data_IF_833776678444
#
_entry.id   IF_833776678444
#
_cell.length_a   1.000
_cell.length_b   1.000
_cell.length_c   1.000
_cell.angle_alpha   90.00
_cell.angle_beta   90.00
_cell.angle_gamma   90.00
#
_symmetry.space_group_name_H-M   'P 1'
#
loop_
_entity.id
_entity.type
_entity.pdbx_description
1 polymer ?
#
# COMPACT_ATOMS: atom_id res chain seq x y z
N UNK A 1 -35.57 -3.48 7.40
CA UNK A 1 -35.55 -2.50 5.98
C UNK A 1 -34.18 -1.96 5.91
N UNK A 2 -33.23 -2.57 5.16
CA UNK A 2 -31.77 -1.65 5.01
C UNK A 2 -32.06 -0.09 4.60
N UNK A 3 -31.36 0.45 5.46
CA UNK A 3 -31.10 2.03 4.87
C UNK A 3 -29.75 2.47 4.80
N UNK A 4 -28.91 1.37 4.78
CA UNK A 4 -27.49 1.47 5.16
C UNK A 4 -27.01 1.49 4.16
N UNK A 5 -26.61 0.93 2.83
CA UNK A 5 -26.47 0.80 1.73
C UNK A 5 -26.50 2.20 0.99
N UNK A 6 -27.44 2.99 0.49
CA UNK A 6 -27.46 4.08 0.25
C UNK A 6 -27.10 5.23 0.87
N UNK A 7 -27.41 5.85 2.34
CA UNK A 7 -26.38 6.21 2.70
C UNK A 7 -24.75 6.37 3.23
N UNK A 8 -24.13 4.90 3.12
CA UNK A 8 -22.84 4.36 2.99
C UNK A 8 -22.45 5.83 1.54
N UNK A 9 -23.04 4.75 0.74
CA UNK A 9 -23.18 5.61 -1.30
C UNK A 9 -22.82 6.93 -1.64
N UNK A 10 -24.17 7.29 -0.74
CA UNK A 10 -23.64 9.37 -0.53
C UNK A 10 -22.96 9.99 0.34
N UNK A 11 -22.52 9.01 1.23
CA UNK A 11 -21.62 9.57 2.50
C UNK A 11 -20.28 9.81 1.63
N UNK A 12 -19.77 8.41 0.85
CA UNK A 12 -18.95 8.20 -0.02
C UNK A 12 -18.76 9.21 -1.12
N UNK A 13 -20.10 9.39 -1.59
CA UNK A 13 -20.32 10.85 -3.04
C UNK A 13 -20.04 12.13 -2.25
N UNK A 14 -20.36 12.38 -1.20
CA UNK A 14 -20.12 13.69 -0.81
C UNK A 14 -18.48 13.55 -0.23
N UNK A 15 -17.95 12.89 0.50
CA UNK A 15 -16.72 12.67 0.52
C UNK A 15 -15.97 12.91 -0.68
N UNK A 16 -15.90 12.08 -1.93
CA UNK A 16 -15.26 12.07 -3.02
C UNK A 16 -15.30 13.83 -3.75
N UNK A 17 -16.56 14.16 -3.77
CA UNK A 17 -16.84 16.05 -3.65
C UNK A 17 -16.27 16.54 -3.22
N UNK A 18 -16.00 16.27 -1.94
CA UNK A 18 -15.32 17.13 -0.92
C UNK A 18 -14.08 17.19 -1.23
N UNK A 19 -13.41 16.03 -1.44
CA UNK A 19 -11.84 15.84 -1.93
C UNK A 19 -10.98 16.70 -2.94
N UNK A 20 -12.30 16.72 -3.92
CA UNK A 20 -12.02 17.06 -5.36
C UNK A 20 -12.06 18.52 -5.12
N UNK A 21 -12.01 19.13 -3.94
CA UNK A 21 -11.64 20.79 -3.74
C UNK A 21 -10.91 20.97 -2.70
N UNK A 22 -10.44 19.68 -1.37
CA UNK A 22 -9.47 20.08 -0.53
C UNK A 22 -9.14 18.51 0.41
N UNK A 23 -8.10 17.83 -0.25
CA UNK A 23 -7.62 16.64 0.04
C UNK A 23 -7.36 16.87 1.44
N UNK A 24 -7.58 17.88 2.27
CA UNK A 24 -7.41 18.11 3.84
C UNK A 24 -8.60 17.20 4.39
N UNK A 25 -9.34 16.90 3.66
CA UNK A 25 -10.79 16.67 4.31
C UNK A 25 -10.90 14.81 4.32
N UNK A 26 -10.33 14.35 3.30
CA UNK A 26 -9.56 12.42 3.37
C UNK A 26 -8.26 12.78 4.37
N UNK A 27 -7.63 13.49 4.87
CA UNK A 27 -6.46 13.17 5.76
C UNK A 27 -7.32 13.42 6.67
N UNK A 28 -8.37 14.21 7.28
CA UNK A 28 -8.99 14.15 8.55
C UNK A 28 -9.86 13.07 8.79
N UNK A 29 -10.82 12.50 7.51
CA UNK A 29 -11.37 11.26 7.47
C UNK A 29 -10.57 9.75 7.49
N UNK A 30 -9.56 10.12 7.28
CA UNK A 30 -8.21 8.63 7.41
C UNK A 30 -8.24 8.23 8.85
N UNK A 31 -7.91 9.82 8.88
CA UNK A 31 -7.58 10.12 11.24
C UNK A 31 -8.15 9.66 11.82
N UNK A 32 -9.66 10.23 11.75
CA UNK A 32 -10.98 9.64 12.13
C UNK A 32 -11.40 8.17 12.36
N UNK A 33 -11.03 8.04 10.73
CA UNK A 33 -11.21 6.12 10.88
C UNK A 33 -10.10 5.63 11.41
N UNK A 34 -8.77 6.00 11.90
CA UNK A 34 -7.65 5.19 12.59
C UNK A 34 -8.24 5.56 13.88
N UNK A 35 -8.24 6.54 14.21
CA UNK A 35 -9.08 6.81 15.68
C UNK A 35 -9.83 5.53 16.21
N UNK A 36 -10.91 5.62 15.50
CA UNK A 36 -12.01 4.39 15.18
C UNK A 36 -11.25 2.79 15.34
N UNK A 37 -10.58 2.72 14.84
CA UNK A 37 -9.58 1.09 14.40
C UNK A 37 -9.10 1.06 15.39
N UNK A 38 -8.34 2.04 16.02
CA UNK A 38 -7.84 1.86 17.86
C UNK A 38 -8.35 1.64 18.71
N UNK A 39 -9.35 1.74 18.54
CA UNK A 39 -10.47 1.81 19.68
C UNK A 39 -11.81 0.69 19.66
N UNK A 40 -11.71 0.03 18.54
CA UNK A 40 -13.20 -0.90 18.02
C UNK A 40 -13.28 -1.95 18.57
N UNK A 41 -12.36 -2.35 19.88
CA UNK A 41 -12.36 -3.48 21.11
C UNK A 41 -14.01 -2.89 21.99
N UNK A 42 -13.99 -1.51 21.96
CA UNK A 42 -15.05 -1.01 22.22
C UNK A 42 -16.68 -0.88 21.46
N UNK A 43 -16.30 -1.63 20.57
CA UNK A 43 -18.17 -1.65 19.49
C UNK A 43 -18.66 -2.85 19.46
N UNK A 44 -19.71 -2.71 19.51
CA UNK A 44 -20.36 -4.14 19.76
C UNK A 44 -19.81 -5.55 18.09
N UNK A 45 -19.93 -6.30 18.84
CA UNK A 45 -19.10 -7.68 17.55
C UNK A 45 -19.41 -7.07 16.42
N UNK A 46 -20.75 -7.41 16.06
CA UNK A 46 -21.73 -7.15 15.09
C UNK A 46 -21.34 -6.26 13.96
N UNK A 47 -20.74 -5.38 14.66
CA UNK A 47 -20.03 -4.41 13.75
C UNK A 47 -18.54 -3.95 13.35
N UNK A 48 -17.78 -4.50 14.15
CA UNK A 48 -16.82 -4.61 14.41
C UNK A 48 -16.26 -5.00 12.87
N UNK A 49 -16.05 -6.17 12.60
CA UNK A 49 -16.31 -6.87 11.07
C UNK A 49 -16.37 -6.08 10.06
N UNK A 50 -17.64 -6.08 10.44
CA UNK A 50 -18.03 -5.03 8.61
C UNK A 50 -16.92 -3.48 8.73
N UNK A 51 -16.78 -2.67 10.02
CA UNK A 51 -15.83 -1.72 9.95
C UNK A 51 -14.53 -2.44 9.53
N UNK A 52 -14.01 -3.56 9.87
CA UNK A 52 -12.96 -3.99 9.29
C UNK A 52 -12.56 -4.03 8.00
N UNK A 53 -13.55 -4.88 7.60
CA UNK A 53 -13.60 -4.90 6.18
C UNK A 53 -13.73 -3.41 5.40
N UNK A 54 -14.74 -2.96 5.68
CA UNK A 54 -14.69 -1.63 4.76
C UNK A 54 -13.70 -0.71 5.23
N UNK A 55 -12.45 -0.74 6.29
CA UNK A 55 -11.43 -0.21 6.57
C UNK A 55 -10.39 -0.63 5.34
N UNK A 56 -10.22 -2.52 4.94
CA UNK A 56 -9.26 -2.71 3.98
C UNK A 56 -9.79 -2.27 3.34
N UNK A 57 -11.06 -2.61 2.48
CA UNK A 57 -11.52 -2.42 0.90
C UNK A 57 -11.30 -0.56 0.82
N UNK A 58 -11.68 -0.27 1.57
CA UNK A 58 -12.02 1.42 0.71
C UNK A 58 -10.74 2.82 1.79
N UNK A 59 -10.54 2.45 2.91
CA UNK A 59 -9.70 3.57 3.38
C UNK A 59 -8.27 3.44 3.47
N UNK A 60 -7.53 1.73 3.65
CA UNK A 60 -6.60 1.23 3.13
C UNK A 60 -6.00 1.68 1.77
N UNK A 61 -7.23 2.04 0.79
CA UNK A 61 -7.07 1.79 -0.47
C UNK A 61 -6.79 3.43 -0.29
N UNK A 62 -7.17 4.06 -0.39
CA UNK A 62 -7.38 5.69 -0.34
C UNK A 62 -5.80 6.18 0.74
N UNK A 63 -5.71 5.69 1.37
CA UNK A 63 -4.69 6.01 2.30
C UNK A 63 -3.07 5.48 1.61
N UNK A 64 -3.45 4.34 0.40
CA UNK A 64 -2.33 4.00 -0.48
C UNK A 64 -2.35 4.69 -1.68
N UNK A 65 -3.44 5.39 -2.03
CA UNK A 65 -3.35 5.72 -3.16
C UNK A 65 -3.17 7.63 -3.14
N UNK A 66 -3.32 8.05 -1.45
CA UNK A 66 -2.54 9.55 -1.15
C UNK A 66 -0.94 9.24 -0.86
N UNK A 67 -0.51 8.19 -0.66
CA UNK A 67 0.82 7.51 -0.20
C UNK A 67 1.22 7.73 1.06
N UNK A 68 -0.34 7.72 2.03
CA UNK A 68 0.27 7.64 3.08
C UNK A 68 0.29 5.98 4.09
N UNK A 69 1.50 5.85 3.87
CA UNK A 69 2.26 4.47 3.94
C UNK A 69 1.93 4.58 5.50
N UNK A 70 2.35 5.13 6.51
CA UNK A 70 1.84 4.99 8.04
C UNK A 70 0.49 4.73 8.11
N UNK A 71 -0.12 5.53 7.49
CA UNK A 71 -1.65 4.98 7.65
C UNK A 71 -2.04 4.27 7.52
N UNK A 72 -2.14 3.65 6.08
CA UNK A 72 -2.10 2.40 5.76
C UNK A 72 -1.87 1.32 5.92
N UNK A 73 -0.48 1.43 6.57
CA UNK A 73 -0.39 0.29 7.21
C UNK A 73 -0.66 -0.33 8.34
N UNK A 74 -0.87 0.78 10.01
CA UNK A 74 -2.12 0.82 10.13
C UNK A 74 -3.56 0.54 10.18
N UNK A 75 -3.96 1.23 9.56
CA UNK A 75 -5.25 0.81 9.32
C UNK A 75 -5.21 -0.87 9.03
N UNK A 76 -4.66 -1.34 7.48
CA UNK A 76 -4.28 -2.58 7.34
C UNK A 76 -4.37 -3.52 8.82
N UNK A 77 -3.12 -3.28 9.29
CA UNK A 77 -2.88 -4.41 10.70
C UNK A 77 -4.23 -4.25 11.91
N UNK A 78 -4.62 -3.31 11.77
CA UNK A 78 -5.98 -2.82 12.99
C UNK A 78 -6.94 -3.92 12.26
N UNK A 79 -7.41 -3.39 11.09
CA UNK A 79 -8.53 -4.28 10.73
C UNK A 79 -8.51 -5.45 9.90
N UNK A 80 -6.99 -6.11 10.07
CA UNK A 80 -6.90 -7.60 9.70
C UNK A 80 -7.04 -8.38 10.61
N UNK A 81 -6.84 -8.23 12.20
CA UNK A 81 -7.50 -8.88 13.21
C UNK A 81 -8.79 -9.14 13.36
N UNK A 82 -9.74 -8.11 13.16
CA UNK A 82 -11.14 -7.96 13.24
C UNK A 82 -11.53 -8.38 11.43
N UNK A 83 -11.48 -8.35 10.60
CA UNK A 83 -11.56 -8.71 9.18
C UNK A 83 -11.64 -10.32 9.19
N UNK A 84 -10.11 -10.74 9.27
CA UNK A 84 -9.79 -12.29 9.51
C UNK A 84 -8.86 -12.67 10.52
N UNK A 85 -9.78 -13.22 11.67
CA UNK A 85 -9.43 -13.04 13.42
C UNK A 85 -8.73 -14.59 12.75
N UNK A 86 -8.79 -15.47 12.62
CA UNK A 86 -8.04 -16.79 12.08
C UNK A 86 -6.80 -16.86 11.69
N UNK A 87 -7.00 -16.04 10.55
CA UNK A 87 -5.99 -15.90 9.35
C UNK A 87 -4.77 -14.78 9.82
N UNK A 88 -5.45 -14.08 11.00
CA UNK A 88 -4.71 -13.16 11.76
C UNK A 88 -3.35 -13.40 12.61
N UNK A 89 -3.88 -14.43 13.85
CA UNK A 89 -3.56 -15.20 14.37
C UNK A 89 -2.69 -16.04 13.87
N UNK A 90 -3.34 -17.02 12.97
CA UNK A 90 -1.54 -17.76 12.20
C UNK A 90 -0.46 -16.83 11.42
N UNK A 91 -1.17 -16.22 11.04
CA UNK A 91 0.39 -14.91 10.74
C UNK A 91 0.89 -14.44 11.82
N UNK A 92 0.49 -14.20 12.61
CA UNK A 92 1.00 -13.60 13.90
C UNK A 92 1.97 -14.45 14.39
N UNK A 93 1.46 -15.91 14.63
CA UNK A 93 2.54 -17.04 14.83
C UNK A 93 3.52 -17.31 13.62
N UNK A 94 3.45 -17.28 13.11
CA UNK A 94 4.51 -17.53 11.69
C UNK A 94 5.11 -16.48 11.28
N UNK A 95 4.87 -15.18 11.67
CA UNK A 95 5.59 -14.22 11.75
C UNK A 95 6.71 -14.14 12.97
N UNK A 96 6.24 -14.33 14.16
CA UNK A 96 6.77 -14.58 15.45
C UNK A 96 7.96 -15.02 15.38
N UNK A 97 8.21 -16.30 15.14
CA UNK A 97 8.55 -17.55 14.82
C UNK A 97 10.46 -16.87 13.83
N UNK A 98 9.78 -16.82 12.53
CA UNK A 98 11.06 -15.96 11.91
C UNK A 98 11.35 -14.73 11.93
N UNK A 99 11.19 -14.16 12.74
CA UNK A 99 11.13 -12.39 13.05
C UNK A 99 12.88 -12.30 13.54
N UNK A 100 12.88 -13.58 14.68
CA UNK A 100 14.10 -13.65 15.12
C UNK A 100 15.71 -13.92 14.51
N UNK A 101 15.12 -14.81 14.12
CA UNK A 101 16.12 -15.23 13.16
C UNK A 101 16.67 -14.29 11.88
N UNK A 102 16.14 -13.41 11.52
CA UNK A 102 15.63 -12.85 10.35
C UNK A 102 16.54 -11.56 10.99
N UNK A 103 16.08 -11.32 12.57
CA UNK A 103 16.53 -9.90 12.90
C UNK A 103 17.95 -9.77 13.24
N UNK A 104 18.85 -11.07 13.51
CA UNK A 104 19.85 -11.14 13.94
C UNK A 104 21.06 -10.79 12.68
N UNK A 105 20.50 -11.69 11.70
CA UNK A 105 21.10 -11.49 9.90
C UNK A 105 20.77 -10.33 10.00
N UNK A 106 19.70 -9.34 9.97
CA UNK A 106 19.70 -8.11 9.17
C UNK A 106 20.42 -7.12 10.08
N UNK A 107 20.61 -7.38 11.41
CA UNK A 107 21.50 -6.54 12.29
C UNK A 107 23.42 -6.49 11.43
N UNK A 108 23.31 -8.09 11.36
CA UNK A 108 24.60 -7.80 11.20
C UNK A 108 24.88 -7.39 9.25
N UNK A 109 24.14 -7.45 8.54
CA UNK A 109 24.45 -6.65 7.12
C UNK A 109 24.27 -5.53 7.19
N UNK A 110 23.40 -4.90 8.35
CA UNK A 110 23.21 -3.44 8.79
C UNK A 110 24.54 -3.17 8.91
N UNK A 111 25.32 -3.70 10.04
CA UNK A 111 26.44 -3.47 10.23
C UNK A 111 27.48 -2.80 9.44
N UNK A 112 28.16 -4.32 8.54
CA UNK A 112 28.57 -4.46 7.41
C UNK A 112 28.28 -3.24 6.56
N UNK A 113 27.16 -2.84 5.92
CA UNK A 113 26.78 -1.86 5.36
C UNK A 113 27.30 -0.77 5.71
N UNK A 114 27.08 0.02 6.93
CA UNK A 114 27.63 1.16 7.74
C UNK A 114 28.69 1.49 8.07
N UNK A 115 29.69 0.37 7.51
CA UNK A 115 30.84 0.24 8.22
C UNK A 115 31.46 1.33 6.74
N UNK A 116 31.15 -0.22 5.35
CA UNK A 116 31.67 0.27 4.17
C UNK A 116 31.08 1.66 3.10
N UNK A 117 29.53 2.04 3.79
CA UNK A 117 29.31 3.45 3.17
C UNK A 117 29.92 4.53 3.75
N UNK A 118 30.46 4.37 5.38
CA UNK A 118 31.20 5.59 5.85
C UNK A 118 32.54 5.17 5.17
N UNK A 119 33.29 3.73 5.06
CA UNK A 119 34.66 4.16 4.41
C UNK A 119 34.72 4.82 2.43
N UNK A 120 33.43 4.19 1.92
CA UNK A 120 32.90 5.00 0.74
C UNK A 120 33.05 6.56 0.72
N UNK A 121 32.95 7.23 1.76
CA UNK A 121 32.65 8.76 2.34
C UNK A 121 30.85 9.33 2.47
N UNK A 122 30.02 8.09 1.99
CA UNK A 122 28.55 8.30 2.86
C UNK A 122 28.53 8.59 4.10
N UNK A 123 28.96 9.82 4.73
CA UNK A 123 28.84 9.53 6.58
C UNK A 123 27.44 10.12 7.09
N UNK A 124 27.11 10.52 6.28
CA UNK A 124 25.51 11.14 6.81
C UNK A 124 24.43 10.28 6.14
N UNK A 125 23.47 9.35 6.81
CA UNK A 125 23.08 8.21 6.53
C UNK A 125 22.54 7.93 7.77
N UNK A 126 20.73 7.08 7.58
CA UNK A 126 20.57 6.31 8.52
C UNK A 126 20.37 5.11 8.01
N UNK A 127 20.54 3.60 8.71
CA UNK A 127 19.70 2.58 8.13
C UNK A 127 18.91 1.92 9.46
N UNK A 128 17.84 1.35 9.13
CA UNK A 128 17.26 0.57 9.68
C UNK A 128 16.97 -0.86 9.32
N UNK A 129 15.90 -2.02 9.94
CA UNK A 129 15.26 -2.49 9.34
C UNK A 129 14.16 -2.56 9.83
N UNK A 130 13.36 -2.81 8.41
CA UNK A 130 11.88 -3.01 8.33
C UNK A 130 10.85 -3.73 8.51
N UNK A 131 10.36 -4.63 9.19
CA UNK A 131 9.51 -5.99 9.46
C UNK A 131 7.99 -5.35 8.30
N UNK A 132 7.37 -6.21 7.43
CA UNK A 132 6.63 -5.94 6.94
C UNK A 132 5.17 -5.87 8.06
N UNK A 133 4.26 -5.29 7.74
CA UNK A 133 2.87 -5.84 8.03
C UNK A 133 2.24 -6.77 8.56
N UNK A 134 1.26 -7.32 9.12
CA UNK A 134 0.95 -8.74 8.72
C UNK A 134 -0.14 -8.89 7.82
N UNK A 135 -0.79 -8.19 7.66
CA UNK A 135 -1.85 -7.85 6.22
C UNK A 135 -1.14 -7.85 5.34
N UNK A 136 0.08 -7.38 5.04
CA UNK A 136 1.06 -7.42 3.50
C UNK A 136 1.60 -8.98 3.65
N UNK A 137 1.88 -9.68 4.89
CA UNK A 137 2.66 -10.72 4.77
C UNK A 137 1.80 -12.06 4.94
N UNK A 138 0.49 -11.23 5.70
CA UNK A 138 -0.67 -12.67 4.72
C UNK A 138 -1.09 -12.58 3.48
N UNK A 139 -1.52 -11.11 3.02
CA UNK A 139 -1.45 -11.23 1.23
C UNK A 139 -0.43 -12.06 0.57
N UNK A 140 0.98 -12.00 0.97
CA UNK A 140 2.24 -12.69 0.47
C UNK A 140 1.89 -14.09 0.63
N UNK A 141 1.54 -15.18 1.73
CA UNK A 141 1.07 -16.11 1.74
C UNK A 141 0.00 -16.66 1.18
N UNK A 142 -1.15 -15.80 0.92
CA UNK A 142 -1.89 -16.26 0.02
C UNK A 142 -1.70 -16.46 -1.13
N UNK A 143 -0.98 -15.58 -1.93
CA UNK A 143 -0.21 -15.34 -3.27
C UNK A 143 0.59 -16.83 -3.40
N UNK A 144 1.09 -17.42 -2.24
CA UNK A 144 2.18 -18.28 -2.41
C UNK A 144 1.79 -19.25 -1.97
N UNK A 145 0.39 -19.93 -1.88
CA UNK A 145 -0.54 -20.85 -1.20
C UNK A 145 0.07 -21.14 0.37
N UNK A 146 0.52 -20.27 1.10
CA UNK A 146 0.59 -20.25 1.71
C UNK A 146 1.81 -20.89 2.72
N UNK A 147 2.63 -21.04 1.84
CA UNK A 147 4.37 -21.67 1.89
C UNK A 147 5.23 -20.30 2.74
N UNK A 148 5.36 -20.64 4.13
CA UNK A 148 6.38 -19.41 4.71
C UNK A 148 7.51 -19.54 4.15
N UNK A 149 8.19 -20.64 4.02
CA UNK A 149 9.49 -20.71 3.37
C UNK A 149 9.93 -20.34 2.03
N UNK A 150 9.19 -19.75 1.48
CA UNK A 150 9.05 -19.82 -0.43
C UNK A 150 9.21 -17.60 0.07
N UNK A 151 8.71 -17.29 1.29
CA UNK A 151 8.93 -15.53 1.77
C UNK A 151 10.26 -15.50 2.70
N UNK A 152 11.23 -15.44 1.45
CA UNK A 152 12.74 -14.61 1.73
C UNK A 152 12.47 -13.32 2.46
N UNK A 153 11.54 -12.50 1.82
CA UNK A 153 11.74 -10.81 2.02
C UNK A 153 10.64 -10.09 3.51
N UNK A 154 10.23 -11.39 4.68
CA UNK A 154 9.67 -10.91 5.70
C UNK A 154 10.41 -9.29 6.52
N UNK A 155 11.73 -8.93 6.14
CA UNK A 155 12.35 -7.33 6.71
C UNK A 155 13.00 -7.51 5.91
N UNK A 156 13.14 -6.16 5.51
CA UNK A 156 13.90 -5.27 4.33
C UNK A 156 14.60 -4.68 5.31
N UNK A 157 16.05 -4.27 4.61
CA UNK A 157 17.05 -3.18 4.81
C UNK A 157 17.07 -2.04 4.44
N UNK A 158 16.83 -0.75 5.15
CA UNK A 158 16.28 0.46 4.79
C UNK A 158 17.66 1.19 4.82
N UNK A 159 18.17 2.17 3.95
CA UNK A 159 19.11 3.31 3.79
C UNK A 159 18.69 4.34 3.65
N UNK A 160 19.00 5.71 4.45
CA UNK A 160 18.50 6.84 4.25
C UNK A 160 19.60 7.75 3.92
N UNK A 161 19.12 8.16 3.07
CA UNK A 161 20.62 9.34 2.58
C UNK A 161 20.66 10.69 2.40
N UNK A 162 21.44 11.54 2.38
CA UNK A 162 21.16 13.05 1.88
C UNK A 162 20.79 13.36 0.16
N UNK A 163 21.54 12.67 -0.49
CA UNK A 163 21.46 12.89 -1.96
C UNK A 163 21.08 11.86 -2.75
N UNK A 164 20.01 12.34 -3.94
CA UNK A 164 20.00 11.22 -4.86
C UNK A 164 20.99 10.31 -5.55
N UNK A 165 21.92 11.23 -5.87
CA UNK A 165 23.47 10.41 -6.18
C UNK A 165 24.25 9.36 -5.08
N UNK A 166 24.22 9.71 -3.99
CA UNK A 166 24.64 8.80 -2.90
C UNK A 166 23.32 7.89 -2.84
N UNK A 167 22.38 8.05 -3.17
CA UNK A 167 21.30 6.66 -3.20
C UNK A 167 21.90 5.78 -4.36
N UNK A 168 22.39 5.89 -5.50
CA UNK A 168 23.02 5.10 -6.29
C UNK A 168 24.50 4.59 -6.01
N UNK A 169 25.07 5.70 -5.21
CA UNK A 169 26.11 5.38 -4.88
C UNK A 169 26.20 4.01 -3.83
N UNK A 170 25.06 4.37 -2.92
CA UNK A 170 25.51 2.98 -1.77
C UNK A 170 24.52 2.06 -2.65
N UNK A 171 23.55 2.00 -3.60
CA UNK A 171 23.15 0.59 -4.49
C UNK A 171 24.61 -0.27 -5.28
N UNK A 172 25.97 0.78 -5.30
CA UNK A 172 26.82 0.33 -6.21
C UNK A 172 27.58 -0.34 -4.84
N UNK A 173 27.46 0.04 -3.92
CA UNK A 173 28.15 -0.61 -2.62
C UNK A 173 27.55 -1.83 -2.03
N UNK A 174 25.98 -1.82 -2.01
CA UNK A 174 25.24 -3.28 -1.78
C UNK A 174 25.74 -3.86 -2.66
N UNK A 175 25.65 -4.03 -4.41
CA UNK A 175 26.23 -4.61 -5.31
C UNK A 175 27.69 -5.10 -5.15
N UNK A 176 28.66 -4.47 -4.41
CA UNK A 176 29.70 -5.13 -4.36
C UNK A 176 29.68 -6.16 -3.20
N UNK A 177 28.91 -5.68 -2.31
CA UNK A 177 29.11 -6.20 -1.01
C UNK A 177 28.25 -7.52 -0.92
N UNK A 178 27.24 -7.82 -1.73
CA UNK A 178 26.28 -8.93 -1.84
C UNK A 178 25.98 -9.12 -3.21
N UNK A 179 25.80 -10.47 -3.83
CA UNK A 179 25.18 -10.60 -5.20
C UNK A 179 23.84 -10.28 -5.13
N UNK A 180 23.80 -9.36 -6.14
CA UNK A 180 22.49 -9.24 -6.19
C UNK A 180 21.74 -9.95 -7.33
N UNK A 181 20.37 -10.18 -7.37
CA UNK A 181 19.19 -11.08 -7.75
C UNK A 181 19.07 -10.68 -8.81
N UNK A 182 19.42 -11.21 -10.41
CA UNK A 182 18.62 -10.53 -12.01
C UNK A 182 17.47 -10.48 -11.71
N UNK A 183 16.78 -8.65 -12.18
CA UNK A 183 15.35 -8.88 -12.37
C UNK A 183 15.18 -8.38 -11.25
N UNK A 184 15.89 -8.40 -10.27
CA UNK A 184 15.27 -7.75 -8.82
C UNK A 184 15.44 -6.35 -8.82
N UNK A 185 15.98 -5.39 -9.35
CA UNK A 185 16.54 -3.87 -8.95
C UNK A 185 15.62 -3.40 -9.64
N UNK A 186 14.68 -2.38 -8.49
CA UNK A 186 13.24 -1.44 -9.51
C UNK A 186 14.57 -0.12 -8.68
N UNK A 187 14.10 0.80 -10.23
CA UNK A 187 14.49 2.67 -9.80
C UNK A 187 13.20 3.05 -10.02
N UNK A 188 12.77 3.16 -8.48
CA UNK A 188 11.32 4.02 -8.46
C UNK A 188 12.08 5.16 -8.58
N UNK A 189 13.28 5.79 -8.34
CA UNK A 189 13.63 7.18 -8.15
C UNK A 189 13.41 7.80 -9.71
N UNK A 190 13.57 6.88 -10.38
CA UNK A 190 13.75 7.35 -12.17
C UNK A 190 12.39 6.86 -12.80
N UNK A 191 11.33 6.39 -11.97
CA UNK A 191 10.30 5.93 -12.45
C UNK A 191 9.24 5.77 -11.25
N UNK A 192 8.79 6.75 -10.84
CA UNK A 192 8.04 6.92 -9.36
C UNK A 192 6.50 6.06 -9.59
N UNK A 193 5.84 5.69 -8.88
CA UNK A 193 5.25 4.52 -8.89
C UNK A 193 3.70 5.88 -8.78
N UNK A 194 2.57 5.75 -9.31
CA UNK A 194 1.29 6.77 -9.69
C UNK A 194 1.41 7.54 -7.78
N UNK A 195 1.15 6.99 -6.96
CA UNK A 195 1.15 7.54 -5.30
C UNK A 195 2.54 8.13 -5.20
N UNK A 196 3.32 8.63 -6.13
CA UNK A 196 4.41 9.55 -5.81
C UNK A 196 5.86 8.97 -5.16
N UNK A 197 5.91 7.49 -4.74
CA UNK A 197 6.52 6.85 -4.23
C UNK A 197 7.91 6.31 -4.81
N UNK A 198 9.07 7.10 -4.28
CA UNK A 198 10.06 6.68 -4.67
C UNK A 198 11.21 6.15 -3.89
N UNK A 199 12.03 5.32 -4.13
CA UNK A 199 13.33 4.88 -3.79
C UNK A 199 13.87 3.45 -4.55
N UNK A 200 15.25 3.19 -4.51
CA UNK A 200 15.59 2.16 -5.02
C UNK A 200 15.27 1.04 -4.11
N UNK A 201 15.15 -0.10 -4.88
CA UNK A 201 15.21 -1.45 -4.49
C UNK A 201 15.94 -2.69 -4.45
N UNK A 202 16.90 -3.22 -4.23
CA UNK A 202 17.47 -4.36 -4.63
C UNK A 202 17.31 -5.50 -3.39
N UNK A 203 16.86 -6.31 -4.67
CA UNK A 203 17.19 -8.21 -3.85
C UNK A 203 18.57 -8.87 -3.98
N UNK A 204 19.23 -8.80 -2.86
CA UNK A 204 20.74 -9.54 -3.02
C UNK A 204 20.37 -11.16 -1.87
N UNK A 205 21.58 -11.67 -2.25
CA UNK A 205 22.02 -13.07 -1.46
C UNK A 205 22.91 -12.63 -0.23
N UNK A 206 22.44 -13.09 0.62
CA UNK A 206 23.19 -12.94 2.06
C UNK A 206 24.33 -14.04 2.22
N UNK A 207 24.53 -14.90 1.33
CA UNK A 207 25.53 -16.16 1.33
C UNK A 207 25.52 -17.55 2.19
N UNK A 208 24.14 -17.77 2.85
CA UNK A 208 23.69 -18.39 3.55
C UNK A 208 22.66 -18.74 2.87
N UNK A 209 22.12 -18.96 1.58
CA UNK A 209 21.29 -19.36 0.76
C UNK A 209 19.95 -18.59 0.93
N UNK A 210 20.12 -17.17 1.85
CA UNK A 210 18.77 -16.38 2.27
C UNK A 210 18.93 -15.23 1.03
N UNK A 211 17.76 -14.47 1.05
CA UNK A 211 17.83 -13.32 0.48
C UNK A 211 17.39 -12.21 1.56
N UNK A 212 18.07 -11.25 0.54
CA UNK A 212 17.44 -9.92 1.92
C UNK A 212 16.99 -8.62 0.54
N UNK A 213 15.97 -8.03 0.79
CA UNK A 213 15.88 -6.87 -0.33
C UNK A 213 16.05 -5.35 0.90
N UNK A 214 16.89 -4.56 0.04
CA UNK A 214 17.82 -3.42 0.57
C UNK A 214 16.47 -2.16 -0.04
N UNK A 215 16.39 -0.96 0.78
CA UNK A 215 15.38 -0.31 0.17
C UNK A 215 16.46 1.17 0.24
N UNK A 216 16.55 2.08 -0.92
CA UNK A 216 17.55 3.08 -0.96
C UNK A 216 16.71 4.11 -0.69
N UNK A 217 16.75 5.52 -0.21
CA UNK A 217 15.91 6.73 -0.49
C UNK A 217 16.56 7.99 -0.06
N UNK A 218 16.63 9.05 -0.46
CA UNK A 218 17.03 10.25 0.70
C UNK A 218 16.03 10.42 1.72
N UNK A 219 16.45 11.07 2.11
CA UNK A 219 15.34 12.04 3.72
C UNK A 219 14.41 12.56 3.13
N UNK A 220 14.11 13.22 2.15
CA UNK A 220 12.82 13.64 2.03
C UNK A 220 11.71 12.43 0.55
N UNK A 221 12.46 11.62 0.28
CA UNK A 221 11.87 10.32 -0.80
C UNK A 221 11.51 9.92 0.92
N UNK A 222 11.93 9.42 2.11
CA UNK A 222 11.49 8.72 2.92
C UNK A 222 10.06 10.04 4.04
N UNK A 223 10.50 10.89 3.75
CA UNK A 223 9.12 11.35 4.69
C UNK A 223 7.99 11.39 3.76
N UNK A 224 8.02 11.30 2.03
CA UNK A 224 6.81 11.18 1.23
C UNK A 224 6.02 10.05 1.34
N UNK A 225 7.50 8.84 1.13
CA UNK A 225 6.54 7.88 1.50
C UNK A 225 6.22 7.22 2.52
N UNK A 226 6.48 7.67 3.94
CA UNK A 226 5.35 7.79 5.52
C UNK A 226 4.16 8.50 5.09
N UNK A 227 4.46 10.11 5.12
CA UNK A 227 3.29 10.65 5.24
C UNK A 227 2.31 11.13 3.91
N UNK A 228 3.19 10.74 2.50
CA UNK A 228 2.44 10.76 0.98
C UNK A 228 2.07 12.83 0.97
N UNK A 229 0.75 12.44 0.92
CA UNK A 229 0.18 14.08 0.87
C UNK A 229 0.58 15.11 1.42
N UNK A 230 0.39 14.77 3.09
CA UNK A 230 0.39 15.76 3.79
C UNK A 230 1.68 15.97 4.12
N UNK A 231 2.86 15.19 3.98
CA UNK A 231 4.57 15.88 3.80
C UNK A 231 4.48 16.83 2.73
N UNK A 232 3.93 17.18 1.90
CA UNK A 232 3.57 18.20 1.05
C UNK A 232 2.86 19.54 1.17
N UNK A 233 2.04 19.22 1.56
CA UNK A 233 0.94 20.21 2.19
C UNK A 233 1.57 20.93 3.16
N UNK A 234 2.59 20.33 4.53
CA UNK A 234 3.31 20.74 5.41
C UNK A 234 4.37 22.16 4.69
N UNK A 235 5.14 21.17 3.75
CA UNK A 235 6.41 22.01 2.85
C UNK A 235 5.99 22.88 2.08
N UNK A 236 4.45 23.24 1.53
CA UNK A 236 3.59 24.15 0.86
C UNK A 236 3.42 25.36 2.33
N UNK A 237 3.12 24.95 3.23
CA UNK A 237 2.47 25.89 4.19
C UNK A 237 4.07 26.47 4.68
N UNK A 238 5.24 25.95 5.25
CA UNK A 238 6.42 26.37 5.43
C UNK A 238 7.34 27.16 4.21
N UNK A 239 7.13 27.00 2.98
CA UNK A 239 7.82 27.66 1.95
C UNK A 239 6.72 29.17 1.88
N UNK A 240 5.68 29.54 1.99
CA UNK A 240 5.29 30.68 1.83
C UNK A 240 4.58 30.96 0.28
N UNK A 241 4.82 29.12 -0.34
CA UNK A 241 4.81 29.45 -1.93
C UNK A 241 3.27 29.45 -2.16
N UNK A 242 2.48 30.70 -2.89
CA UNK A 242 1.55 30.95 -3.48
C UNK A 242 1.17 30.37 -4.78
N UNK A 243 2.49 29.39 -4.79
CA UNK A 243 2.00 28.40 -6.33
C UNK A 243 1.20 27.36 -6.12
N UNK A 244 -0.06 27.40 -7.07
CA UNK A 244 -0.39 26.47 -7.37
C UNK A 244 -0.82 25.17 -6.98
N UNK A 245 -2.37 25.60 -6.72
CA UNK A 245 -2.85 24.55 -5.72
C UNK A 245 -3.54 23.26 -6.86
N UNK A 246 -3.35 22.92 -8.40
CA UNK A 246 -3.76 22.42 -9.45
C UNK A 246 -2.85 21.24 -9.75
N UNK A 247 -1.34 21.29 -9.22
CA UNK A 247 -0.90 19.63 -10.00
C UNK A 247 -1.01 18.45 -9.00
N UNK A 248 -1.69 18.48 -7.76
CA UNK A 248 -1.29 17.15 -7.57
C UNK A 248 -2.57 16.07 -6.74
N UNK A 249 -3.56 16.44 -7.70
CA UNK A 249 -4.95 15.96 -7.17
C UNK A 249 -5.95 15.86 -8.53
N UNK A 250 -5.33 15.90 -9.56
CA UNK A 250 -6.01 15.33 -10.74
C UNK A 250 -6.33 13.94 -10.93
N UNK A 251 -5.79 13.15 -10.50
CA UNK A 251 -5.75 12.07 -10.22
C UNK A 251 -6.94 11.82 -9.24
N UNK A 252 -7.26 12.05 -8.34
CA UNK A 252 -8.30 12.36 -7.72
C UNK A 252 -9.72 12.33 -8.70
N UNK A 253 -9.74 13.57 -9.50
CA UNK A 253 -10.71 13.60 -10.62
C UNK A 253 -11.41 12.29 -11.71
N UNK A 254 -9.99 11.97 -12.08
CA UNK A 254 -10.14 10.18 -12.32
C UNK A 254 -10.57 9.25 -11.54
N UNK A 255 -11.01 9.46 -10.42
CA UNK A 255 -11.59 8.73 -9.05
C UNK A 255 -13.07 8.87 -9.00
N UNK A 256 -13.60 9.95 -9.43
CA UNK A 256 -14.83 10.71 -10.01
C UNK A 256 -15.72 10.33 -11.37
N UNK A 257 -16.39 9.72 -11.09
CA UNK A 257 -16.47 8.85 -12.41
C UNK A 257 -17.55 10.07 -13.26
N UNK A 258 -17.35 10.41 -14.17
CA UNK A 258 -17.86 11.24 -15.22
C UNK A 258 -19.31 10.57 -15.64
N UNK A 259 -20.05 11.28 -14.91
CA UNK A 259 -21.56 10.83 -14.85
C UNK A 259 -22.19 11.89 -14.99
N UNK A 260 -22.51 12.24 -16.06
CA UNK A 260 -24.23 13.17 -16.67
C UNK A 260 -24.15 14.11 -16.37
N UNK A 261 -24.25 15.24 -16.92
CA UNK A 261 -25.66 16.26 -16.33
C UNK A 261 -26.83 15.62 -16.78
N UNK A 262 -27.86 15.71 -15.82
CA UNK A 262 -29.17 15.06 -15.67
C UNK A 262 -29.93 16.27 -17.43
N UNK A 263 -30.34 15.31 -17.60
CA UNK A 263 -31.72 15.86 -18.42
C UNK A 263 -32.77 15.00 -18.47
N UNK A 264 -33.63 15.39 -17.94
CA UNK A 264 -35.08 15.00 -17.90
C UNK A 264 -35.59 14.88 -19.22
N UNK A 265 -36.85 13.67 -19.01
CA UNK A 265 -37.53 13.27 -20.14
C UNK A 265 -36.89 12.83 -21.26
N UNK A 266 -37.42 11.06 -21.65
CA UNK A 266 -39.21 10.67 -21.64
C UNK A 266 -39.29 9.27 -21.88
N UNK A 267 -40.44 8.67 -21.11
CA UNK A 267 -40.57 7.30 -21.62
C UNK A 267 -40.59 6.68 -22.77
N UNK A 268 -40.32 5.09 -22.91
CA UNK A 268 -41.01 4.13 -23.89
C UNK A 268 -40.20 2.88 -23.21
N UNK A 269 -41.74 2.62 -23.27
CA UNK A 269 -41.52 0.60 -22.99
C UNK A 269 -40.80 -0.07 -24.07
N UNK A 270 -40.05 -0.90 -24.41
CA UNK A 270 -40.28 -2.41 -24.86
C UNK A 270 -40.06 -3.06 -23.53
N UNK A 271 -40.50 -4.61 -24.03
CA UNK A 271 -40.13 -5.40 -23.51
C UNK A 271 -39.75 -6.53 -24.00
N UNK A 272 -39.25 -7.45 -23.20
CA UNK A 272 -38.46 -9.06 -23.06
C UNK A 272 -36.96 -9.38 -23.93
N UNK A 273 -36.40 -9.87 -24.23
CA UNK A 273 -35.95 -11.28 -23.79
C UNK A 273 -34.96 -11.48 -23.54
N UNK A 274 -34.82 -13.21 -23.10
CA UNK A 274 -34.29 -13.59 -21.93
C UNK A 274 -32.75 -14.23 -22.83
N UNK A 275 -31.95 -14.24 -21.81
CA UNK A 275 -30.85 -15.40 -21.99
C UNK A 275 -30.35 -16.00 -20.60
N UNK A 276 -30.50 -16.77 -19.84
CA UNK A 276 -29.99 -17.19 -18.44
C UNK A 276 -28.63 -18.13 -18.84
N UNK A 277 -27.77 -17.82 -18.46
CA UNK A 277 -26.42 -18.31 -17.56
C UNK A 277 -25.39 -17.89 -16.75
N UNK A 278 -25.30 -18.82 -15.36
CA UNK A 278 -24.45 -18.64 -14.65
C UNK A 278 -24.47 -17.68 -13.55
N UNK A 279 -25.04 -18.13 -12.17
CA UNK A 279 -24.64 -17.48 -11.20
C UNK A 279 -23.46 -17.78 -10.58
N UNK A 280 -22.60 -17.16 -10.06
CA UNK A 280 -21.27 -16.99 -9.16
C UNK A 280 -21.78 -15.58 -8.46
N UNK A 281 -21.31 -16.32 -7.11
CA UNK A 281 -21.62 -15.73 -5.77
C UNK A 281 -20.77 -14.35 -5.65
N UNK A 282 -21.24 -13.19 -5.81
CA UNK A 282 -20.91 -11.70 -5.16
C UNK A 282 -22.30 -11.12 -5.08
N UNK A 283 -22.25 -10.15 -4.19
CA UNK A 283 -23.02 -9.31 -3.39
C UNK A 283 -23.59 -8.19 -4.48
N UNK A 284 -24.99 -8.02 -5.19
CA UNK A 284 -25.12 -7.21 -5.85
C UNK A 284 -25.51 -5.42 -5.69
N UNK A 285 -24.61 -5.32 -4.18
CA UNK A 285 -24.78 -3.76 -3.90
C UNK A 285 -23.59 -3.19 -4.28
N UNK A 286 -22.71 -3.85 -4.71
CA UNK A 286 -21.48 -3.38 -4.99
C UNK A 286 -21.06 -2.63 -6.30
N UNK A 287 -21.34 -1.04 -6.66
CA UNK A 287 -21.30 -0.85 -7.82
C UNK A 287 -20.10 -0.98 -8.69
N UNK A 288 -19.81 -1.20 -9.81
CA UNK A 288 -19.44 -2.26 -11.04
C UNK A 288 -17.73 -1.57 -10.42
N UNK A 289 -17.58 -0.07 -10.79
CA UNK A 289 -15.95 0.57 -10.23
C UNK A 289 -15.53 0.09 -9.21
N UNK A 290 -15.79 -0.67 -8.19
CA UNK A 290 -15.42 -0.80 -7.03
C UNK A 290 -14.74 -2.46 -7.40
N UNK A 291 -15.22 -2.96 -8.63
CA UNK A 291 -14.26 -3.87 -8.93
C UNK A 291 -13.51 -3.84 -9.26
N UNK A 292 -13.51 -2.36 -11.04
CA UNK A 292 -12.20 -2.00 -11.48
C UNK A 292 -10.96 -1.37 -10.53
N UNK A 293 -11.60 -0.98 -8.82
CA UNK A 293 -10.68 -0.49 -8.05
C UNK A 293 -9.68 -1.55 -7.61
N UNK A 294 -10.35 -3.06 -7.77
CA UNK A 294 -9.16 -4.18 -7.31
C UNK A 294 -8.08 -4.42 -8.44
N UNK A 295 -8.88 -4.19 -9.61
CA UNK A 295 -7.67 -4.59 -10.55
C UNK A 295 -7.12 -3.48 -11.33
N UNK A 296 -7.27 -2.45 -11.11
CA UNK A 296 -5.95 -1.19 -11.34
C UNK A 296 -5.12 -1.40 -10.37
N UNK A 297 -5.24 -2.50 -9.40
CA UNK A 297 -3.78 -2.39 -8.61
C UNK A 297 -2.76 -3.83 -9.01
N UNK A 298 -3.40 -4.37 -10.32
CA UNK A 298 -2.81 -5.02 -10.77
C UNK A 298 -1.15 -5.00 -11.71
N UNK A 299 -0.92 -3.73 -12.27
CA UNK A 299 0.03 -3.03 -12.92
C UNK A 299 1.16 -3.07 -11.58
N UNK A 300 1.20 -3.52 -11.15
CA UNK A 300 3.00 -3.80 -10.38
C UNK A 300 3.63 -4.92 -11.10
N UNK A 301 4.45 -5.01 -11.42
CA UNK A 301 5.35 -6.09 -11.50
C UNK A 301 5.83 -7.76 -10.37
N UNK A 302 5.32 -7.18 -9.59
CA UNK A 302 4.54 -8.40 -8.55
C UNK A 302 3.49 -8.98 -8.83
N UNK A 303 2.65 -8.45 -10.23
CA UNK A 303 1.27 -9.06 -10.50
C UNK A 303 1.00 -9.85 -11.50
N UNK A 304 2.34 -10.41 -12.35
CA UNK A 304 2.41 -11.22 -13.80
C UNK A 304 3.07 -12.48 -13.78
N UNK A 305 2.27 -13.12 -13.65
CA UNK A 305 2.38 -14.60 -13.98
C UNK A 305 1.59 -15.99 -14.03
N UNK A 306 0.55 -16.15 -13.67
CA UNK A 306 -0.28 -17.32 -14.39
C UNK A 306 0.26 -18.30 -15.71
N UNK A 307 0.88 -19.26 -15.74
CA UNK A 307 0.35 -19.98 -16.98
C UNK A 307 -1.14 -20.37 -16.86
N UNK A 308 -2.21 -20.53 -18.10
CA UNK A 308 -3.40 -20.74 -18.52
C UNK A 308 -3.25 -22.21 -17.77
N UNK A 309 -4.27 -22.70 -16.83
CA UNK A 309 -4.59 -23.99 -16.38
C UNK A 309 -4.68 -24.82 -17.73
N UNK A 310 -4.16 -25.51 -17.64
CA UNK A 310 -4.47 -27.22 -18.98
C UNK A 310 -5.50 -27.57 -17.93
N UNK A 311 -6.72 -27.68 -17.86
CA UNK A 311 -7.73 -28.92 -17.53
C UNK A 311 -7.06 -30.59 -17.76
N UNK A 312 -7.12 -31.35 -16.53
CA UNK A 312 -7.17 -32.78 -16.41
C UNK A 312 -7.04 -33.05 -14.98
#
# INVERSE_FOLDING_TARGET
KYRGTGRHRESLRKLLVATGKDARVLIIKLMDRLHNMRTLQHVQKEKRERIALETLEIYAAIAHRLGMGVVRRELEDLAFEYAYPEDFTKTKELLSERTKETQVRLEAMARTLRKKLAEDGIVKFESDHRVKGLWSLYQKLKRKGGDISEIHDIAALRVVVETVPDCYRALGIVNNLWQPLVGKIKDYIAFPKPNGYQSLHTTVFTGDGSIVEVQIRTKEMHERAQYGIAAHVMYKERVGATQSRASSFDWIKSLIPKMGRGSETADTKVEKESTAHSRRYGDPSAPEWLAQLGEEGVDDPEFETLPPRAMW
#
